data_IF_373463234096
#
_entry.id   IF_373463234096
#
_cell.length_a   1.000
_cell.length_b   1.000
_cell.length_c   1.000
_cell.angle_alpha   90.00
_cell.angle_beta   90.00
_cell.angle_gamma   90.00
#
_symmetry.space_group_name_H-M   'P 1'
#
loop_
_entity.id
_entity.type
_entity.pdbx_description
1 polymer ?
#
# COMPACT_ATOMS: atom_id res chain seq x y z
N UNK A 1 -1.89 22.73 -18.24
CA UNK A 1 -3.10 21.29 -18.04
C UNK A 1 -4.06 21.03 -19.04
N UNK A 2 -4.32 19.83 -19.63
CA UNK A 2 -5.17 19.54 -20.08
C UNK A 2 -6.25 18.38 -19.88
N UNK A 3 -7.67 18.22 -19.83
CA UNK A 3 -8.34 17.23 -19.52
C UNK A 3 -8.56 16.77 -20.98
N UNK A 4 -9.02 15.42 -21.25
CA UNK A 4 -9.11 14.55 -21.86
C UNK A 4 -9.50 13.44 -22.26
N UNK A 5 -10.93 13.38 -22.67
CA UNK A 5 -11.46 12.32 -22.43
C UNK A 5 -11.17 11.20 -23.69
N UNK A 6 -11.58 10.30 -22.67
CA UNK A 6 -11.26 8.49 -23.56
C UNK A 6 -12.47 8.01 -24.00
N UNK A 7 -12.75 7.04 -25.15
CA UNK A 7 -13.58 6.49 -25.29
C UNK A 7 -14.34 5.43 -24.59
N UNK A 8 -13.66 5.22 -23.54
CA UNK A 8 -14.27 4.01 -22.03
C UNK A 8 -14.82 5.30 -21.07
N UNK A 9 -15.03 5.94 -21.53
CA UNK A 9 -15.39 7.16 -20.50
C UNK A 9 -14.49 7.64 -19.19
N UNK A 10 -13.48 7.26 -19.06
CA UNK A 10 -12.67 7.67 -18.30
C UNK A 10 -11.75 9.04 -19.40
N UNK A 11 -11.20 9.61 -18.05
CA UNK A 11 -10.55 11.17 -18.45
C UNK A 11 -9.03 11.45 -17.87
N UNK A 12 -8.50 11.56 -18.89
CA UNK A 12 -6.69 11.81 -18.52
C UNK A 12 -6.59 13.20 -18.33
N UNK A 13 -6.25 13.72 -17.07
CA UNK A 13 -5.42 15.11 -16.86
C UNK A 13 -3.91 15.03 -17.40
N UNK A 14 -3.36 16.12 -18.00
CA UNK A 14 -2.06 15.87 -18.70
C UNK A 14 -1.25 17.45 -18.61
N UNK A 15 0.03 17.42 -18.02
CA UNK A 15 1.02 18.54 -18.09
C UNK A 15 1.18 18.62 -19.38
N UNK A 16 1.33 19.54 -20.12
CA UNK A 16 1.92 19.92 -21.16
C UNK A 16 2.93 21.09 -21.55
N UNK A 17 4.19 20.43 -21.62
CA UNK A 17 5.42 21.27 -22.16
C UNK A 17 5.67 21.44 -23.51
N UNK A 18 6.57 22.09 -23.96
CA UNK A 18 6.86 22.57 -25.44
C UNK A 18 8.06 21.04 -25.41
N UNK A 19 8.52 20.75 -24.66
CA UNK A 19 9.42 19.56 -24.44
C UNK A 19 8.59 17.88 -24.48
N UNK A 20 7.58 17.83 -23.25
CA UNK A 20 6.63 16.32 -23.03
C UNK A 20 6.02 16.85 -22.66
N UNK A 21 4.66 15.21 -22.51
CA UNK A 21 3.47 15.67 -22.08
C UNK A 21 3.35 14.33 -20.58
N UNK A 22 2.61 14.86 -19.60
CA UNK A 22 2.67 13.94 -18.71
C UNK A 22 1.56 13.51 -18.36
N UNK A 23 0.74 11.83 -17.84
CA UNK A 23 -0.06 12.00 -17.36
C UNK A 23 -0.31 11.64 -16.01
N UNK A 24 -1.04 13.34 -15.40
CA UNK A 24 -0.48 12.89 -13.95
C UNK A 24 -1.87 12.09 -13.03
N UNK A 25 -3.06 12.38 -13.52
CA UNK A 25 -4.15 11.22 -13.72
C UNK A 25 -5.22 11.06 -14.51
N UNK A 26 -5.93 9.95 -13.93
CA UNK A 26 -7.05 9.43 -14.47
C UNK A 26 -7.84 9.27 -14.15
N UNK A 27 -9.32 10.03 -14.11
CA UNK A 27 -10.33 10.06 -13.65
C UNK A 27 -11.10 9.19 -13.97
N UNK A 28 -11.95 8.12 -13.35
CA UNK A 28 -13.61 7.27 -13.23
C UNK A 28 -14.51 7.92 -12.81
N UNK A 29 -15.37 9.13 -13.87
CA UNK A 29 -16.02 9.94 -13.14
C UNK A 29 -17.19 9.25 -13.39
N UNK A 30 -17.92 7.92 -13.89
CA UNK A 30 -18.92 7.36 -14.21
C UNK A 30 -18.98 5.76 -13.79
N UNK A 31 -19.64 5.03 -13.32
CA UNK A 31 -19.47 3.68 -12.96
C UNK A 31 -19.32 2.88 -14.14
N UNK A 32 -20.21 3.06 -15.45
CA UNK A 32 -20.49 2.21 -16.48
C UNK A 32 -19.60 2.48 -17.55
N UNK A 33 -19.11 3.21 -17.18
CA UNK A 33 -18.01 3.50 -18.63
C UNK A 33 -19.38 4.30 -20.46
N UNK A 34 -19.79 5.56 -19.59
CA UNK A 34 -20.61 5.70 -20.53
C UNK A 34 -19.14 6.64 -21.70
N UNK A 35 -19.71 6.95 -22.81
CA UNK A 35 -19.19 7.95 -23.63
C UNK A 35 -19.36 9.09 -22.86
N UNK A 36 -18.41 10.56 -22.88
CA UNK A 36 -18.20 10.95 -22.65
C UNK A 36 -18.69 12.32 -23.72
N UNK A 37 -20.03 12.88 -23.31
CA UNK A 37 -20.56 13.90 -24.47
C UNK A 37 -19.89 15.39 -24.40
N UNK A 38 -19.62 16.30 -22.82
CA UNK A 38 -18.83 17.16 -22.60
C UNK A 38 -17.61 17.15 -21.71
N UNK A 39 -16.79 17.98 -21.55
CA UNK A 39 -16.04 18.17 -20.64
C UNK A 39 -15.89 19.69 -20.77
N UNK A 40 -15.98 20.06 -19.63
CA UNK A 40 -15.87 21.69 -19.17
C UNK A 40 -15.36 22.13 -17.65
N UNK A 41 -14.45 23.09 -17.68
CA UNK A 41 -13.45 23.64 -16.55
C UNK A 41 -14.27 25.08 -16.03
N UNK A 42 -14.23 24.83 -14.59
CA UNK A 42 -14.37 26.08 -14.00
C UNK A 42 -13.12 26.37 -13.35
N UNK A 43 -12.47 27.35 -13.55
CA UNK A 43 -11.15 27.86 -12.99
C UNK A 43 -11.02 28.62 -12.00
N UNK A 44 -11.97 29.23 -11.63
CA UNK A 44 -12.25 29.92 -10.18
C UNK A 44 -12.75 28.68 -9.24
N UNK A 45 -13.46 27.87 -9.36
CA UNK A 45 -14.38 27.11 -8.60
C UNK A 45 -12.83 26.04 -8.54
N UNK A 46 -12.17 25.78 -9.80
CA UNK A 46 -11.36 24.33 -10.04
C UNK A 46 -12.17 23.14 -9.75
N UNK A 47 -13.34 23.05 -10.49
CA UNK A 47 -14.61 21.95 -11.04
C UNK A 47 -14.36 21.61 -12.16
N UNK A 48 -14.33 20.50 -12.40
CA UNK A 48 -14.24 19.64 -13.80
C UNK A 48 -15.75 18.71 -13.67
N UNK A 49 -16.79 19.52 -14.99
CA UNK A 49 -17.69 19.17 -15.09
C UNK A 49 -17.70 18.22 -16.39
N UNK A 50 -18.45 16.55 -16.20
CA UNK A 50 -18.04 16.04 -17.29
C UNK A 50 -19.21 15.28 -17.21
N UNK A 51 -19.93 15.33 -18.58
CA UNK A 51 -21.50 14.93 -18.59
C UNK A 51 -21.25 13.77 -19.82
N UNK A 52 -22.18 12.75 -19.68
CA UNK A 52 -22.61 11.99 -20.56
C UNK A 52 -24.31 11.94 -20.74
N UNK A 53 -24.69 11.14 -21.51
CA UNK A 53 -26.04 11.46 -22.31
C UNK A 53 -27.09 11.20 -20.39
N UNK A 54 -26.96 10.80 -19.67
CA UNK A 54 -27.45 10.07 -18.70
C UNK A 54 -27.50 11.07 -17.37
N UNK A 55 -26.10 11.49 -17.39
CA UNK A 55 -25.26 11.70 -15.78
C UNK A 55 -24.25 12.76 -16.16
N UNK A 56 -24.17 13.61 -14.94
CA UNK A 56 -23.50 14.62 -14.89
C UNK A 56 -22.64 14.69 -13.60
N UNK A 57 -21.20 14.61 -13.41
CA UNK A 57 -20.18 14.35 -12.82
C UNK A 57 -19.42 15.86 -12.48
N UNK A 58 -19.20 16.22 -11.58
CA UNK A 58 -18.63 17.21 -10.92
C UNK A 58 -16.89 16.49 -10.07
N UNK A 59 -16.19 16.87 -10.65
CA UNK A 59 -15.03 16.52 -9.99
C UNK A 59 -13.89 17.73 -9.44
N UNK A 60 -13.37 17.39 -8.31
CA UNK A 60 -13.06 18.48 -7.06
C UNK A 60 -11.14 18.12 -8.11
N UNK A 61 -10.67 19.02 -8.64
CA UNK A 61 -9.21 18.57 -9.18
C UNK A 61 -8.02 20.04 -8.41
N UNK A 62 -9.16 19.97 -7.81
CA UNK A 62 -7.66 20.67 -6.00
C UNK A 62 -8.01 19.61 -5.11
N UNK A 63 -8.43 18.99 -5.31
CA UNK A 63 -8.61 17.75 -4.32
C UNK A 63 -7.48 16.77 -3.81
N UNK A 64 -6.40 17.63 -3.06
CA UNK A 64 -4.94 17.20 -3.10
C UNK A 64 -5.00 16.13 -2.15
N UNK A 65 -5.69 15.40 -1.29
CA UNK A 65 -6.14 14.62 0.20
C UNK A 65 -5.48 13.56 -0.17
N UNK A 66 -5.15 13.02 -1.48
CA UNK A 66 -4.84 11.70 -1.87
C UNK A 66 -2.99 11.72 -2.20
N UNK A 67 -2.23 12.50 -2.14
CA UNK A 67 -1.05 12.75 -2.62
C UNK A 67 -0.39 12.89 -1.36
N UNK A 68 -0.41 11.71 -0.74
CA UNK A 68 0.33 11.51 0.55
C UNK A 68 0.60 12.04 1.20
N UNK A 69 1.95 11.95 2.50
CA UNK A 69 2.06 12.46 3.94
C UNK A 69 3.16 12.86 3.82
N UNK A 70 4.02 12.86 2.71
CA UNK A 70 5.27 13.14 2.69
C UNK A 70 5.42 14.47 1.27
N UNK A 71 6.51 15.28 1.49
CA UNK A 71 7.02 16.30 0.35
C UNK A 71 7.12 15.59 -0.55
N UNK A 72 7.90 14.72 -0.88
CA UNK A 72 8.19 13.78 -2.04
C UNK A 72 7.33 12.88 -2.76
N UNK A 73 5.74 12.95 -2.08
CA UNK A 73 4.55 12.09 -2.98
C UNK A 73 4.01 13.40 -3.30
N UNK A 74 4.05 14.00 -2.60
CA UNK A 74 3.43 15.59 -3.42
C UNK A 74 3.27 16.29 -4.26
N UNK A 75 5.14 16.56 -4.36
CA UNK A 75 5.96 17.04 -5.81
C UNK A 75 5.67 15.94 -6.61
N UNK A 76 5.64 14.75 -6.62
CA UNK A 76 5.87 13.54 -7.53
C UNK A 76 4.33 13.42 -7.99
N UNK A 77 3.42 13.72 -7.68
CA UNK A 77 2.34 13.60 -7.92
C UNK A 77 1.69 14.82 -8.98
N UNK A 78 2.91 15.99 -9.28
CA UNK A 78 2.93 17.01 -10.03
C UNK A 78 1.86 17.72 -10.62
N UNK A 79 0.64 17.72 -9.31
CA UNK A 79 -0.88 18.49 -9.61
C UNK A 79 -0.84 19.54 -9.46
N UNK A 80 -1.20 20.89 -10.26
CA UNK A 80 -0.78 21.92 -10.34
C UNK A 80 -1.92 22.53 -9.45
N UNK A 81 -3.14 22.16 -9.02
CA UNK A 81 -3.47 22.91 -7.65
C UNK A 81 -2.92 22.27 -6.29
N UNK A 82 -2.10 21.41 -6.83
CA UNK A 82 -1.60 20.98 -5.02
C UNK A 82 0.13 21.12 -4.66
N UNK A 83 0.09 21.44 -3.46
CA UNK A 83 1.85 21.48 -3.12
C UNK A 83 1.73 21.51 -1.88
N UNK A 84 3.39 21.34 -1.54
CA UNK A 84 3.72 20.45 0.05
C UNK A 84 3.39 21.93 1.28
N UNK A 85 2.45 22.08 2.09
CA UNK A 85 2.24 23.31 3.17
C UNK A 85 3.47 23.22 4.31
N UNK A 86 4.34 22.16 4.35
CA UNK A 86 5.18 21.66 5.22
C UNK A 86 4.55 20.24 6.11
N UNK A 87 3.74 20.00 6.62
CA UNK A 87 3.03 19.02 7.16
C UNK A 87 2.12 17.53 6.15
N UNK A 88 1.82 18.40 4.75
CA UNK A 88 0.50 17.94 3.94
C UNK A 88 0.84 17.88 2.28
N UNK A 89 0.19 17.04 1.84
CA UNK A 89 -0.29 17.81 0.30
C UNK A 89 -1.47 18.61 0.18
N UNK A 90 -1.56 19.80 -0.29
CA UNK A 90 -2.70 20.65 0.21
C UNK A 90 -3.27 21.87 -0.82
N UNK A 91 -3.66 22.15 -1.09
CA UNK A 91 -4.44 23.11 -2.66
C UNK A 91 -3.76 24.99 -2.09
N UNK A 92 -3.37 24.86 -0.31
CA UNK A 92 -2.75 26.12 -0.40
C UNK A 92 -0.82 25.64 -0.45
N UNK A 93 -1.17 24.74 -0.45
CA UNK A 93 0.92 24.17 -0.27
C UNK A 93 1.17 24.87 -1.69
N UNK A 94 2.87 25.75 -1.32
CA UNK A 94 3.45 26.00 -1.80
C UNK A 94 4.66 25.55 -3.01
N UNK A 95 5.43 24.39 -1.85
CA UNK A 95 6.44 23.87 -2.23
C UNK A 95 5.25 22.29 -3.31
N UNK A 96 6.33 22.97 -4.89
CA UNK A 96 5.92 22.02 -6.12
C UNK A 96 6.78 21.97 -7.24
N UNK A 97 6.62 21.07 -7.83
CA UNK A 97 7.01 21.36 -9.48
C UNK A 97 6.70 20.36 -10.37
N UNK A 98 5.59 20.97 -10.66
CA UNK A 98 4.54 20.23 -11.48
C UNK A 98 5.11 20.04 -13.34
N UNK A 99 6.15 20.52 -13.33
CA UNK A 99 6.57 20.60 -14.77
C UNK A 99 7.54 19.26 -14.93
N UNK A 100 8.28 18.95 -13.63
CA UNK A 100 9.57 18.24 -13.70
C UNK A 100 9.26 16.91 -12.64
N UNK A 101 8.56 17.10 -11.41
CA UNK A 101 8.23 16.57 -10.45
C UNK A 101 9.80 16.41 -9.28
N UNK A 102 10.45 17.11 -9.47
CA UNK A 102 11.64 17.35 -8.90
C UNK A 102 11.48 16.92 -7.34
N UNK A 103 11.67 15.83 -6.73
CA UNK A 103 11.20 15.58 -5.16
C UNK A 103 12.37 16.58 -4.45
N UNK A 104 13.94 16.45 -5.33
CA UNK A 104 14.59 16.82 -4.46
C UNK A 104 14.75 18.19 -3.57
N UNK A 105 13.61 18.85 -4.26
CA UNK A 105 12.95 20.42 -3.18
C UNK A 105 12.61 20.08 -2.69
N UNK A 106 12.19 18.79 -1.81
CA UNK A 106 11.81 19.03 -0.66
C UNK A 106 13.41 18.56 0.59
N UNK A 107 14.51 18.73 0.30
CA UNK A 107 15.65 18.53 1.18
C UNK A 107 15.70 19.56 1.94
N UNK A 108 15.72 20.61 1.06
CA UNK A 108 15.44 22.18 1.98
C UNK A 108 14.78 21.86 3.02
N UNK A 109 14.12 21.41 2.82
CA UNK A 109 12.96 21.43 4.76
C UNK A 109 12.93 20.09 5.57
N UNK A 110 13.57 18.98 5.31
CA UNK A 110 14.29 17.81 6.26
C UNK A 110 15.08 18.80 6.61
N UNK A 111 16.00 19.79 6.64
CA UNK A 111 16.91 20.60 7.59
C UNK A 111 15.64 21.09 8.66
N UNK A 112 14.81 21.48 8.50
CA UNK A 112 14.14 22.31 9.57
C UNK A 112 13.07 21.35 10.63
N UNK A 113 12.74 19.95 9.96
CA UNK A 113 11.86 19.63 10.35
C UNK A 113 12.41 17.86 10.68
N UNK A 114 13.59 17.56 11.12
CA UNK A 114 13.86 16.81 12.14
C UNK A 114 13.24 16.05 13.25
N UNK A 115 11.39 16.74 13.19
CA UNK A 115 10.92 16.35 14.35
C UNK A 115 9.78 15.40 13.67
N UNK A 116 9.54 15.04 12.65
CA UNK A 116 8.16 14.46 12.59
C UNK A 116 8.11 13.37 11.25
N UNK A 117 8.48 12.17 11.28
CA UNK A 117 7.74 11.04 10.85
C UNK A 117 8.36 9.90 11.32
N UNK A 118 8.12 9.75 12.52
CA UNK A 118 8.01 8.62 13.41
C UNK A 118 6.66 7.91 12.68
N UNK A 119 7.16 7.42 11.48
CA UNK A 119 5.85 6.53 11.51
C UNK A 119 5.97 5.11 11.93
N UNK A 120 5.40 4.62 13.07
CA UNK A 120 5.86 3.75 13.73
C UNK A 120 4.87 2.50 12.81
N UNK A 121 5.90 2.21 11.78
CA UNK A 121 5.31 0.85 11.26
C UNK A 121 4.65 -0.23 12.71
N UNK A 122 3.44 -0.61 12.98
CA UNK A 122 3.24 -1.55 13.93
C UNK A 122 3.53 -2.63 13.43
N UNK A 123 4.47 -3.38 13.99
CA UNK A 123 5.30 -4.55 13.25
C UNK A 123 4.09 -5.58 13.27
N UNK A 124 3.55 -5.77 12.55
CA UNK A 124 2.25 -6.93 11.69
C UNK A 124 2.72 -8.21 11.67
N UNK A 125 2.80 -8.95 12.85
CA UNK A 125 3.18 -10.62 12.88
C UNK A 125 1.77 -11.39 12.31
N UNK A 126 1.94 -12.20 11.14
CA UNK A 126 1.10 -13.17 11.19
C UNK A 126 1.77 -14.03 10.78
N UNK A 127 0.51 -15.63 12.02
CA UNK A 127 0.78 -16.95 12.46
C UNK A 127 -0.56 -17.63 11.28
N UNK A 128 0.88 -18.73 10.54
CA UNK A 128 0.14 -19.49 9.22
C UNK A 128 0.17 -21.02 9.68
N UNK A 129 -0.48 -21.60 9.35
CA UNK A 129 -0.41 -23.24 9.37
C UNK A 129 0.48 -23.41 8.14
N UNK A 130 0.88 -24.28 8.44
CA UNK A 130 1.84 -25.37 7.30
C UNK A 130 0.94 -25.48 6.34
N UNK A 131 1.34 -25.57 4.90
CA UNK A 131 0.63 -25.78 3.64
C UNK A 131 -0.17 -24.73 3.36
N UNK A 132 -0.85 -23.60 4.23
CA UNK A 132 -1.71 -22.21 4.06
C UNK A 132 -1.31 -21.60 3.13
N UNK A 133 -2.35 -21.11 2.18
CA UNK A 133 -1.78 -20.09 1.21
C UNK A 133 -2.60 -19.03 2.15
N UNK A 134 -1.41 -17.88 1.26
CA UNK A 134 -1.82 -16.41 2.14
C UNK A 134 -1.21 -15.36 0.78
N UNK A 135 -1.93 -14.08 1.04
CA UNK A 135 -1.95 -13.33 -0.32
C UNK A 135 -1.44 -12.09 0.58
N UNK A 136 0.13 -11.51 0.43
CA UNK A 136 0.68 -10.29 0.52
C UNK A 136 0.23 -9.37 -0.37
N UNK A 137 -0.64 -8.10 0.38
CA UNK A 137 -1.16 -7.02 -0.41
C UNK A 137 -0.58 -5.91 0.11
N UNK A 138 -0.22 -5.11 -1.21
CA UNK A 138 0.82 -3.77 -0.95
C UNK A 138 -0.08 -2.27 -1.94
N UNK A 139 -0.43 -1.50 -1.64
CA UNK A 139 -1.33 -0.48 -2.02
C UNK A 139 -0.40 0.07 -3.28
N UNK A 140 -1.25 0.09 -4.43
CA UNK A 140 -0.37 0.90 -5.54
C UNK A 140 -0.99 2.55 -5.68
N UNK A 141 -0.01 3.11 -5.15
CA UNK A 141 -0.30 5.03 -5.14
C UNK A 141 0.15 5.95 -6.46
N UNK A 142 0.77 5.37 -6.74
CA UNK A 142 1.15 5.45 -8.54
C UNK A 142 1.51 4.63 -9.27
N UNK A 143 0.69 4.87 -10.71
CA UNK A 143 0.72 3.99 -11.66
C UNK A 143 2.21 4.03 -12.30
N UNK A 144 2.89 5.24 -11.69
CA UNK A 144 4.31 5.32 -12.72
C UNK A 144 5.77 4.93 -11.62
N UNK A 145 5.44 4.26 -10.53
CA UNK A 145 5.66 3.62 -9.30
C UNK A 145 6.24 2.09 -10.28
N UNK A 146 7.58 1.51 -9.37
CA UNK A 146 7.59 -0.11 -9.70
C UNK A 146 7.66 -0.30 -8.47
N UNK A 147 6.82 -1.51 -8.11
CA UNK A 147 6.64 -2.06 -6.83
C UNK A 147 7.39 -3.60 -6.41
N UNK A 148 7.83 -3.57 -5.50
CA UNK A 148 8.82 -5.00 -5.05
C UNK A 148 8.51 -5.34 -3.86
N UNK A 149 8.62 -7.04 -3.75
CA UNK A 149 8.46 -7.39 -2.30
C UNK A 149 9.93 -7.75 -2.06
N UNK A 150 10.00 -7.73 -1.16
CA UNK A 150 11.48 -7.74 0.20
C UNK A 150 11.56 -9.12 0.85
N UNK A 151 12.25 -10.33 0.76
CA UNK A 151 12.00 -11.06 1.31
C UNK A 151 13.79 -11.81 1.90
N UNK A 152 13.83 -12.69 2.95
CA UNK A 152 15.15 -12.85 3.73
C UNK A 152 15.78 -13.83 2.14
N UNK A 153 15.02 -14.27 1.53
CA UNK A 153 14.87 -15.35 0.47
C UNK A 153 15.47 -14.75 -0.68
N UNK A 154 14.91 -13.26 -0.96
CA UNK A 154 15.57 -12.49 -2.18
C UNK A 154 14.58 -11.83 -2.26
N UNK A 155 14.20 -10.81 -3.67
CA UNK A 155 13.50 -10.07 -4.17
C UNK A 155 12.25 -11.23 -5.08
N UNK A 156 10.95 -10.51 -4.19
CA UNK A 156 9.69 -11.57 -4.90
C UNK A 156 8.88 -9.85 -5.76
N UNK A 157 8.35 -10.87 -7.05
CA UNK A 157 7.85 -10.08 -8.11
C UNK A 157 6.55 -9.04 -7.40
N UNK A 158 6.09 -8.68 -7.50
CA UNK A 158 4.31 -7.43 -7.79
C UNK A 158 3.50 -8.41 -8.90
N UNK A 159 2.39 -8.78 -8.76
CA UNK A 159 1.39 -8.80 -9.86
C UNK A 159 0.72 -7.54 -9.04
N UNK A 160 0.36 -6.68 -10.43
CA UNK A 160 -1.02 -5.76 -9.99
C UNK A 160 -1.77 -5.94 -10.61
N UNK A 161 -3.09 -6.16 -9.27
CA UNK A 161 -4.27 -6.41 -9.71
C UNK A 161 -4.76 -5.04 -9.13
N UNK A 162 -5.49 -4.06 -9.93
CA UNK A 162 -6.22 -3.20 -9.83
C UNK A 162 -5.10 -2.06 -9.23
N UNK A 163 -5.13 -1.44 -8.18
CA UNK A 163 -5.04 -0.49 -7.17
C UNK A 163 -4.08 -1.20 -6.11
N UNK A 164 -3.48 -2.55 -6.40
CA UNK A 164 -2.98 -3.55 -5.41
C UNK A 164 -2.20 -4.38 -6.21
N UNK A 165 -0.73 -4.07 -4.98
CA UNK A 165 0.05 -5.31 -5.68
C UNK A 165 0.34 -6.34 -4.84
N UNK A 166 0.00 -7.67 -5.23
CA UNK A 166 -0.53 -8.62 -5.20
C UNK A 166 0.72 -9.67 -5.10
N UNK A 167 1.40 -10.71 -4.13
CA UNK A 167 2.17 -11.80 -4.23
C UNK A 167 1.71 -12.91 -3.53
N UNK A 168 1.24 -14.02 -4.10
CA UNK A 168 0.66 -15.11 -3.60
C UNK A 168 1.55 -15.87 -3.21
N UNK A 169 2.03 -16.70 -1.33
CA UNK A 169 2.41 -17.31 -0.60
C UNK A 169 0.95 -18.69 -1.39
N UNK A 170 1.58 -19.53 -2.16
CA UNK A 170 0.33 -21.07 -2.06
C UNK A 170 0.98 -21.85 -1.48
N UNK A 171 2.04 -22.14 -0.81
CA UNK A 171 2.17 -23.02 0.56
C UNK A 171 3.29 -22.59 1.46
N UNK A 172 2.88 -22.28 2.47
CA UNK A 172 3.56 -21.92 3.75
C UNK A 172 4.14 -22.96 4.33
N UNK A 173 5.84 -22.56 4.56
CA UNK A 173 6.75 -23.21 4.92
C UNK A 173 7.79 -22.79 5.23
N UNK A 174 8.41 -23.16 6.08
CA UNK A 174 9.93 -22.29 6.67
C UNK A 174 10.58 -21.38 6.07
N UNK A 175 10.75 -22.00 4.66
CA UNK A 175 11.42 -20.80 3.49
C UNK A 175 10.46 -20.08 3.54
N UNK A 176 9.08 -19.73 4.02
CA UNK A 176 9.03 -18.28 3.61
C UNK A 176 8.56 -17.64 4.77
N UNK A 177 9.01 -18.26 6.28
CA UNK A 177 9.14 -17.45 7.20
C UNK A 177 9.97 -16.06 6.99
N UNK A 178 9.26 -15.02 8.09
CA UNK A 178 10.24 -13.80 8.16
C UNK A 178 9.60 -12.60 7.90
N UNK A 179 10.69 -12.03 7.84
CA UNK A 179 10.00 -10.30 7.16
C UNK A 179 9.45 -9.64 5.54
N UNK A 180 8.69 -9.44 5.49
CA UNK A 180 8.00 -9.21 4.19
C UNK A 180 8.22 -7.79 4.19
N UNK A 181 8.65 -6.65 3.17
CA UNK A 181 8.21 -5.55 2.76
C UNK A 181 7.63 -5.31 1.25
N UNK A 182 6.84 -4.24 1.36
CA UNK A 182 6.64 -4.03 0.47
C UNK A 182 7.25 -2.57 0.22
N UNK A 183 7.90 -2.36 -1.14
CA UNK A 183 8.62 -0.90 -1.42
C UNK A 183 8.19 -0.17 -2.95
N UNK A 184 8.08 0.90 -2.61
CA UNK A 184 7.41 1.79 -4.58
C UNK A 184 8.86 2.40 -4.30
N UNK A 185 9.24 2.67 -5.84
CA UNK A 185 10.07 3.45 -6.18
C UNK A 185 9.75 4.15 -7.68
N UNK A 186 10.41 5.59 -7.47
CA UNK A 186 9.50 6.58 -8.54
C UNK A 186 11.05 7.38 -8.62
N UNK A 187 11.19 7.83 -10.03
CA UNK A 187 12.24 8.61 -10.53
C UNK A 187 13.40 8.36 -9.28
N UNK A 188 13.98 7.42 -8.91
CA UNK A 188 14.61 7.45 -7.53
C UNK A 188 14.42 7.59 -5.84
N UNK A 189 13.11 7.56 -6.03
CA UNK A 189 12.55 8.02 -4.74
C UNK A 189 11.76 6.62 -4.38
N UNK A 190 12.53 5.98 -3.11
CA UNK A 190 11.98 4.96 -2.47
C UNK A 190 10.72 5.16 -1.12
N UNK A 191 10.02 4.43 -0.73
CA UNK A 191 9.59 4.13 0.52
C UNK A 191 8.77 2.84 0.58
N UNK A 192 9.05 2.36 1.60
CA UNK A 192 8.12 1.55 2.18
C UNK A 192 6.61 1.56 2.49
N UNK A 193 5.86 0.69 2.06
CA UNK A 193 4.65 0.79 2.40
C UNK A 193 3.56 -0.32 3.18
N UNK A 194 4.55 -1.48 2.93
CA UNK A 194 4.03 -2.54 3.74
C UNK A 194 5.03 -3.01 4.09
N UNK A 195 4.78 -3.76 5.42
CA UNK A 195 5.95 -4.25 5.97
C UNK A 195 5.35 -5.37 7.14
N UNK A 196 5.42 -6.62 7.27
CA UNK A 196 4.75 -7.59 7.91
C UNK A 196 6.06 -8.74 8.41
N UNK A 197 5.52 -9.44 8.99
CA UNK A 197 6.03 -10.55 9.53
C UNK A 197 5.42 -12.31 9.57
N UNK A 198 5.80 -12.97 8.85
CA UNK A 198 5.29 -14.48 8.47
C UNK A 198 5.74 -15.56 9.27
N UNK A 199 5.38 -16.16 10.71
CA UNK A 199 5.88 -17.21 11.13
C UNK A 199 4.41 -18.03 10.80
N UNK A 200 5.64 -19.56 10.93
CA UNK A 200 4.78 -21.21 10.69
C UNK A 200 4.34 -21.17 12.11
N UNK A 201 3.05 -21.80 12.14
CA UNK A 201 2.47 -22.07 13.75
C UNK A 201 3.22 -23.77 13.68
N UNK A 202 4.03 -24.05 14.81
CA UNK A 202 4.33 -25.14 14.89
C UNK A 202 3.41 -25.81 16.30
N UNK A 203 2.40 -26.45 16.23
CA UNK A 203 2.13 -27.77 16.99
C UNK A 203 3.34 -27.68 17.91
N UNK A 204 3.15 -27.37 19.37
CA UNK A 204 3.90 -27.96 20.14
C UNK A 204 3.78 -29.21 20.39
N UNK A 205 4.75 -29.99 19.92
CA UNK A 205 4.28 -31.62 20.64
C UNK A 205 4.22 -31.59 21.56
N UNK A 206 3.17 -31.54 22.32
CA UNK A 206 2.89 -31.93 24.11
C UNK A 206 3.43 -33.35 24.17
N UNK A 207 4.75 -32.89 24.59
CA UNK A 207 5.10 -34.10 24.63
C UNK A 207 4.90 -35.36 24.89
N UNK A 208 4.97 -36.16 24.07
CA UNK A 208 4.32 -37.61 24.24
C UNK A 208 5.28 -38.42 25.25
N UNK A 209 4.27 -38.20 26.20
CA UNK A 209 4.83 -38.54 28.00
C UNK A 209 5.17 -39.84 27.25
N UNK A 210 6.63 -40.69 27.48
CA UNK A 210 7.22 -41.93 26.87
C UNK A 210 6.26 -43.03 27.92
N UNK A 211 6.31 -43.93 27.12
CA UNK A 211 5.17 -45.33 27.78
C UNK A 211 5.74 -45.65 29.20
N UNK A 212 7.15 -44.97 29.87
CA UNK A 212 7.91 -45.41 31.20
C UNK A 212 6.68 -44.53 32.37
N UNK A 213 5.86 -43.13 32.20
CA UNK A 213 5.26 -42.52 32.95
C UNK A 213 3.47 -43.19 33.29
N UNK A 214 3.26 -44.15 32.18
CA UNK A 214 2.09 -44.99 32.42
C UNK A 214 2.15 -45.57 34.01
N UNK A 215 3.43 -46.47 33.76
CA UNK A 215 3.78 -47.49 34.57
C UNK A 215 3.41 -46.70 35.94
N UNK A 216 4.31 -45.86 36.21
CA UNK A 216 4.56 -45.22 37.57
C UNK A 216 2.69 -45.09 38.28
N UNK A 217 1.85 -44.80 38.10
CA UNK A 217 0.78 -43.95 37.89
C UNK A 217 -0.05 -45.30 38.73
N UNK A 218 0.03 -46.71 38.14
CA UNK A 218 -0.47 -48.15 38.01
C UNK A 218 0.05 -48.48 39.32
N UNK A 219 1.35 -47.86 39.46
CA UNK A 219 2.67 -48.60 41.07
C UNK A 219 1.57 -47.87 42.11
N UNK A 220 1.49 -46.46 42.14
CA UNK A 220 0.89 -45.82 43.20
C UNK A 220 -0.73 -46.34 43.83
N UNK A 221 -1.90 -46.74 42.74
CA UNK A 221 -2.72 -47.06 43.22
C UNK A 221 -3.35 -48.47 43.64
N UNK A 222 -2.05 -48.91 43.52
CA UNK A 222 -2.28 -50.88 44.31
C UNK A 222 -1.36 -50.45 45.61
N UNK A 223 -0.54 -49.57 45.70
CA UNK A 223 0.04 -49.44 47.52
C UNK A 223 -0.92 -48.83 48.46
N UNK A 224 -1.97 -47.91 47.79
CA UNK A 224 -2.81 -47.51 49.29
C UNK A 224 -4.70 -48.61 48.97
N UNK A 225 -4.52 -49.76 48.38
CA UNK A 225 -5.59 -50.63 49.22
C UNK A 225 -5.35 -51.99 50.08
N UNK A 226 -3.83 -52.26 50.77
CA UNK A 226 -3.71 -52.98 51.56
C UNK A 226 -2.92 -52.32 52.56
N UNK A 227 -3.45 -52.30 53.32
CA UNK A 227 -3.52 -51.49 54.92
C UNK A 227 -5.48 -51.20 55.53
N UNK A 228 -6.02 -52.10 55.34
CA UNK A 228 -7.21 -51.45 56.43
C UNK A 228 -7.95 -53.40 55.93
N UNK A 229 -7.64 -54.38 57.00
CA UNK A 229 -8.48 -55.77 57.33
C UNK A 229 -7.30 -56.43 58.07
N UNK A 230 -7.94 -56.70 59.40
CA UNK A 230 -6.88 -57.53 60.10
C UNK A 230 -5.88 -56.62 61.25
#
# INVERSE_FOLDING_TARGET
>A
VMFLSLSDGRVHEVVQTEAHSFIIAEYHPFRNQPHITSISLDTSSKKLYVSSRSELVQLDVANCTQYGSTCEECVLSRKPYCGWDGRSCTSRGALQDVVRGNYTICSEIKARSSLLSNFRNQEKMVILSPQSMYFLSCPVLSHHAQYTWHHPGGVLPCNHLEDQCIFLIDNMSEAREGKYKCESEESGYSRVLEELELQLSRTSEAGTLGPTVWVCVSALMVRSFCSSFY
#
